data_IF_016727359961
#
_entry.id   IF_016727359961
#
_cell.length_a   1.000
_cell.length_b   1.000
_cell.length_c   1.000
_cell.angle_alpha   90.00
_cell.angle_beta   90.00
_cell.angle_gamma   90.00
#
_symmetry.space_group_name_H-M   'P 1'
#
loop_
_entity.id
_entity.type
_entity.pdbx_description
1 polymer ?
#
# COMPACT_ATOMS: atom_id res chain seq x y z
N UNK A 1 10.60 15.21 2.10
CA UNK A 1 11.55 14.57 2.99
C UNK A 1 11.91 14.63 4.74
N UNK A 2 11.93 15.22 4.70
CA UNK A 2 12.54 15.90 6.26
C UNK A 2 11.43 15.99 7.57
N UNK A 3 9.85 16.78 6.53
CA UNK A 3 9.10 15.99 7.49
C UNK A 3 8.53 14.66 7.95
N UNK A 4 8.68 13.60 7.19
CA UNK A 4 8.75 12.85 7.88
C UNK A 4 9.43 11.92 8.62
N UNK A 5 11.02 12.21 8.45
CA UNK A 5 11.79 12.06 9.33
C UNK A 5 11.62 12.52 10.45
N UNK A 6 11.39 13.53 11.03
CA UNK A 6 10.89 14.22 12.17
C UNK A 6 9.79 13.43 12.94
N UNK A 7 8.52 12.87 12.50
CA UNK A 7 7.67 12.16 12.95
C UNK A 7 8.44 11.07 13.10
N UNK A 8 9.31 10.17 12.47
CA UNK A 8 9.95 8.50 12.97
C UNK A 8 10.86 9.06 14.06
N UNK A 9 11.34 10.29 14.40
CA UNK A 9 12.32 10.57 15.35
C UNK A 9 11.55 10.98 16.67
N UNK A 10 10.42 11.10 16.55
CA UNK A 10 9.04 11.43 17.51
C UNK A 10 8.68 10.11 18.18
N UNK A 11 8.47 9.12 17.49
CA UNK A 11 8.24 7.88 17.32
C UNK A 11 8.82 7.09 17.95
N UNK A 12 10.48 6.70 17.67
CA UNK A 12 11.73 6.51 18.24
C UNK A 12 11.76 7.13 19.83
N UNK A 13 11.59 8.47 19.85
CA UNK A 13 11.80 8.71 21.39
C UNK A 13 10.68 8.11 21.97
N UNK A 14 9.62 8.47 21.62
CA UNK A 14 8.54 7.64 21.79
C UNK A 14 8.88 6.22 22.63
N UNK A 15 8.75 5.49 21.56
CA UNK A 15 9.51 4.08 22.05
C UNK A 15 10.44 3.93 23.17
N UNK A 16 11.26 4.70 22.89
CA UNK A 16 12.50 4.66 23.49
C UNK A 16 11.77 4.90 25.16
N UNK A 17 11.21 6.03 25.42
CA UNK A 17 10.52 6.66 26.74
C UNK A 17 9.50 5.10 27.41
N UNK A 18 8.76 4.92 26.85
CA UNK A 18 7.86 3.65 27.14
C UNK A 18 8.78 2.60 27.28
N UNK A 19 9.43 1.76 26.29
CA UNK A 19 10.85 1.19 27.21
C UNK A 19 11.66 1.36 28.45
N UNK A 20 11.85 2.74 28.66
CA UNK A 20 12.43 2.78 29.70
C UNK A 20 11.75 2.26 30.98
N UNK A 21 10.25 2.56 30.68
CA UNK A 21 9.05 3.10 31.59
C UNK A 21 8.10 1.34 31.87
N UNK A 22 8.71 0.59 31.39
CA UNK A 22 7.84 -0.92 31.07
C UNK A 22 8.97 -1.87 31.31
N UNK A 23 10.34 -1.83 30.81
CA UNK A 23 10.97 -3.33 31.63
C UNK A 23 11.99 -3.66 32.53
N UNK A 24 11.02 -4.06 33.47
CA UNK A 24 11.65 -4.64 34.37
C UNK A 24 12.94 -5.72 34.60
N UNK A 25 13.66 -4.55 34.92
CA UNK A 25 15.39 -5.58 34.77
C UNK A 25 16.21 -4.83 36.20
N UNK A 26 17.49 -5.76 36.26
CA UNK A 26 18.08 -5.50 37.71
C UNK A 26 18.92 -4.11 37.17
N UNK A 27 18.68 -2.92 38.63
CA UNK A 27 18.76 -2.00 38.35
C UNK A 27 20.35 -1.83 39.08
N UNK A 28 21.52 -0.83 38.04
CA UNK A 28 23.01 -0.72 38.22
C UNK A 28 22.29 0.82 39.03
N UNK A 29 21.22 1.95 38.62
CA UNK A 29 21.96 2.99 39.67
C UNK A 29 19.97 3.16 39.15
N UNK A 30 19.62 3.29 40.89
CA UNK A 30 18.41 3.82 41.34
C UNK A 30 18.13 5.26 41.06
N UNK A 31 18.05 6.20 40.36
CA UNK A 31 17.33 7.26 40.43
C UNK A 31 15.87 7.57 40.37
N UNK A 32 15.31 8.00 41.53
CA UNK A 32 13.87 7.97 41.83
C UNK A 32 12.94 6.83 40.76
N UNK A 33 11.94 7.26 40.15
CA UNK A 33 11.03 6.11 39.60
C UNK A 33 11.42 6.25 38.43
N UNK A 34 13.15 6.20 37.93
CA UNK A 34 13.75 5.35 36.51
C UNK A 34 15.10 4.31 36.57
N UNK A 35 14.50 3.48 36.55
CA UNK A 35 15.37 2.36 36.83
C UNK A 35 16.32 2.23 34.99
N UNK A 36 17.09 2.76 34.92
CA UNK A 36 18.04 2.17 34.13
C UNK A 36 19.35 1.31 33.79
N UNK A 37 18.59 0.70 33.26
CA UNK A 37 19.28 -0.89 33.25
C UNK A 37 20.06 -1.57 32.28
N UNK A 38 21.44 -1.58 32.59
CA UNK A 38 22.33 -2.09 31.30
C UNK A 38 21.47 -2.87 29.81
N UNK A 39 20.40 -3.55 30.31
CA UNK A 39 19.60 -4.65 29.58
C UNK A 39 18.34 -3.56 28.86
N UNK A 40 18.14 -2.79 29.82
CA UNK A 40 17.21 -1.20 28.98
C UNK A 40 17.71 -0.80 27.82
N UNK A 41 19.03 -0.09 27.90
CA UNK A 41 19.95 0.47 26.70
C UNK A 41 20.68 -0.17 26.11
N UNK A 42 20.74 -2.17 25.95
CA UNK A 42 20.88 -2.55 25.10
C UNK A 42 19.68 -2.70 24.13
N UNK A 43 18.39 -3.21 24.70
CA UNK A 43 17.02 -3.38 23.95
C UNK A 43 16.53 -1.86 23.44
N UNK A 44 16.73 -0.68 24.26
CA UNK A 44 16.40 0.40 23.05
C UNK A 44 17.49 0.30 22.02
N UNK A 45 18.73 0.23 21.98
CA UNK A 45 19.62 0.50 21.24
C UNK A 45 19.61 -0.37 19.78
N UNK A 46 19.44 -1.60 20.19
CA UNK A 46 18.37 -2.87 19.14
C UNK A 46 17.04 -2.47 18.54
N UNK A 47 16.24 -1.78 18.95
CA UNK A 47 15.04 -1.30 19.09
C UNK A 47 15.39 -0.33 17.99
N UNK A 48 16.51 0.94 18.21
CA UNK A 48 16.65 2.04 17.15
C UNK A 48 17.30 0.97 16.00
N UNK A 49 18.30 0.37 16.33
CA UNK A 49 18.62 0.02 14.95
C UNK A 49 17.98 -0.49 14.05
N UNK A 50 17.01 -1.60 14.27
CA UNK A 50 15.94 -2.50 14.22
C UNK A 50 15.17 -1.42 13.43
N UNK A 51 14.45 -0.14 13.73
CA UNK A 51 13.47 0.36 13.08
C UNK A 51 14.29 1.27 12.25
N UNK A 52 15.77 1.63 12.20
CA UNK A 52 16.22 2.35 11.20
C UNK A 52 16.31 1.59 10.36
N UNK A 53 17.06 0.33 10.14
CA UNK A 53 16.94 -0.74 8.95
C UNK A 53 15.59 -0.79 8.07
N UNK A 54 14.83 -1.13 9.34
CA UNK A 54 13.22 -1.31 8.34
C UNK A 54 13.11 -0.06 7.38
N UNK A 55 13.55 1.02 8.19
CA UNK A 55 12.78 2.58 7.46
C UNK A 55 13.63 2.53 6.28
N UNK A 56 15.09 2.30 6.40
CA UNK A 56 15.91 2.16 5.13
C UNK A 56 15.42 1.00 4.02
N UNK A 57 15.37 0.44 4.77
CA UNK A 57 15.29 -0.98 3.44
C UNK A 57 13.61 -0.60 2.51
N UNK A 58 12.70 -0.12 3.56
CA UNK A 58 11.14 -0.06 3.17
C UNK A 58 11.54 1.57 1.93
N UNK A 59 12.05 2.53 2.75
CA UNK A 59 12.51 3.82 1.55
C UNK A 59 13.13 3.35 0.19
N UNK A 60 14.09 2.46 0.76
CA UNK A 60 14.84 2.35 -0.53
C UNK A 60 13.91 1.43 -1.27
N UNK A 61 13.33 0.51 -1.39
CA UNK A 61 12.79 -0.50 -1.81
C UNK A 61 11.48 0.65 -2.89
N UNK A 62 10.75 1.62 -1.64
CA UNK A 62 9.90 2.28 -2.37
C UNK A 62 10.19 3.54 -3.70
N UNK A 63 12.15 3.45 -3.67
CA UNK A 63 12.20 4.78 -4.17
C UNK A 63 13.49 3.78 -5.52
N UNK A 64 13.42 2.33 -5.36
CA UNK A 64 14.15 1.87 -6.56
C UNK A 64 13.04 0.75 -7.33
N UNK A 65 12.02 0.39 -6.76
CA UNK A 65 11.18 -0.66 -7.00
C UNK A 65 10.25 0.13 -7.45
N UNK A 66 9.38 0.06 -9.04
CA UNK A 66 8.43 0.25 -9.55
C UNK A 66 7.47 -0.71 -9.34
N UNK A 67 6.16 -0.05 -9.19
CA UNK A 67 4.92 -1.41 -8.85
C UNK A 67 4.69 -2.15 -9.69
N UNK A 68 4.96 -2.39 -10.91
CA UNK A 68 5.00 -3.08 -12.05
C UNK A 68 6.12 -4.57 -11.53
N UNK A 69 7.29 -4.06 -11.58
CA UNK A 69 8.95 -5.04 -10.82
C UNK A 69 8.11 -5.13 -9.88
N UNK A 70 7.41 -4.59 -8.43
CA UNK A 70 7.29 -5.54 -7.21
C UNK A 70 5.65 -6.87 -7.48
N UNK A 71 5.08 -6.27 -8.47
CA UNK A 71 4.24 -7.56 -9.07
C UNK A 71 4.61 -8.97 -10.04
N UNK A 72 6.18 -8.68 -10.25
CA UNK A 72 6.52 -9.22 -11.38
C UNK A 72 7.71 -10.27 -10.25
N UNK A 73 8.27 -9.25 -9.10
CA UNK A 73 8.88 -10.19 -7.97
C UNK A 73 7.86 -11.06 -7.59
N UNK A 74 6.73 -10.49 -7.02
CA UNK A 74 5.47 -11.83 -5.99
C UNK A 74 5.35 -12.75 -6.85
N UNK A 75 5.36 -12.39 -8.67
CA UNK A 75 4.44 -13.78 -9.48
C UNK A 75 5.82 -14.70 -9.11
N UNK A 76 7.58 -14.34 -9.61
CA UNK A 76 8.25 -15.43 -9.25
C UNK A 76 8.71 -15.66 -8.42
N UNK A 77 8.23 -14.89 -6.76
CA UNK A 77 8.29 -15.77 -5.78
C UNK A 77 7.74 -16.37 -5.18
N UNK A 78 6.12 -16.55 -5.88
CA UNK A 78 5.13 -17.21 -5.00
C UNK A 78 4.82 -18.10 -6.79
N UNK A 79 5.38 -18.44 -7.85
CA UNK A 79 5.27 -19.26 -8.44
C UNK A 79 5.33 -21.01 -8.44
N UNK A 80 5.62 -20.73 -7.04
CA UNK A 80 5.75 -22.62 -6.16
C UNK A 80 4.81 -22.71 -5.82
N UNK A 81 3.43 -21.52 -5.58
CA UNK A 81 2.05 -22.16 -5.30
C UNK A 81 1.40 -22.52 -6.71
N UNK A 82 1.93 -22.24 -7.94
CA UNK A 82 1.71 -23.30 -8.93
C UNK A 82 1.14 -24.64 -9.05
N UNK A 83 2.26 -25.37 -7.70
CA UNK A 83 1.84 -26.44 -7.13
C UNK A 83 1.09 -26.95 -6.39
N UNK A 84 0.30 -25.96 -5.80
CA UNK A 84 -1.07 -25.77 -5.23
C UNK A 84 -2.31 -25.55 -6.07
N UNK A 85 -2.28 -25.42 -7.23
CA UNK A 85 -3.22 -25.39 -7.96
C UNK A 85 -4.06 -23.99 -8.09
N UNK A 86 -3.04 -22.87 -7.61
CA UNK A 86 -3.59 -21.00 -7.78
C UNK A 86 -2.77 -20.74 -8.48
N UNK A 87 -3.16 -20.30 -9.49
CA UNK A 87 -3.34 -19.26 -10.61
C UNK A 87 -2.53 -18.36 -10.50
N UNK A 88 -0.93 -18.19 -10.01
CA UNK A 88 -0.35 -16.75 -10.30
C UNK A 88 -0.41 -15.98 -10.83
N UNK A 89 -0.47 -16.75 -11.64
CA UNK A 89 0.33 -16.21 -13.11
C UNK A 89 -1.04 -15.05 -13.48
N UNK A 90 -2.57 -16.02 -13.51
CA UNK A 90 -3.64 -15.15 -13.61
C UNK A 90 -3.36 -13.96 -12.54
N UNK A 91 -3.26 -13.54 -11.47
CA UNK A 91 -3.45 -12.84 -10.31
C UNK A 91 -2.23 -11.98 -10.75
N UNK A 92 -1.12 -12.02 -11.03
CA UNK A 92 -0.24 -11.65 -11.33
C UNK A 92 -1.01 -10.32 -12.36
N UNK A 93 -1.30 -10.80 -13.71
CA UNK A 93 -2.17 -10.12 -14.56
C UNK A 93 -3.08 -8.97 -14.59
N UNK A 94 -3.96 -9.91 -13.33
CA UNK A 94 -4.86 -9.08 -12.37
C UNK A 94 -4.23 -7.79 -11.70
N UNK A 95 -3.74 -7.96 -11.27
CA UNK A 95 -2.20 -6.61 -10.36
C UNK A 95 -1.87 -6.09 -11.37
N UNK A 96 -1.13 -6.40 -12.56
CA UNK A 96 -0.88 -5.42 -13.55
C UNK A 96 -2.04 -4.43 -14.25
N UNK A 97 -3.07 -5.30 -14.74
CA UNK A 97 -4.22 -4.22 -15.44
C UNK A 97 -4.58 -3.21 -13.78
N UNK A 98 -4.79 -3.51 -12.98
CA UNK A 98 -5.08 -2.86 -11.72
C UNK A 98 -4.21 -1.60 -11.92
N UNK A 99 -3.21 -1.66 -11.55
CA UNK A 99 -2.08 -0.94 -11.39
C UNK A 99 -2.08 0.21 -12.91
N UNK A 100 -2.37 -0.23 -14.03
CA UNK A 100 -2.38 0.39 -15.46
C UNK A 100 -3.42 1.59 -14.93
N UNK A 101 -4.65 0.45 -14.54
CA UNK A 101 -5.91 1.65 -14.72
C UNK A 101 -6.19 2.20 -13.28
N UNK A 102 -5.46 2.31 -12.58
CA UNK A 102 -5.62 3.31 -11.54
C UNK A 102 -5.52 4.69 -11.89
N UNK A 103 -4.55 4.95 -12.42
CA UNK A 103 -4.14 6.39 -12.88
C UNK A 103 -5.38 7.26 -13.58
N UNK A 104 -5.86 5.94 -14.76
CA UNK A 104 -7.22 6.56 -15.33
C UNK A 104 -8.18 6.78 -14.09
N UNK A 105 -8.40 5.85 -13.42
CA UNK A 105 -9.80 5.39 -12.11
C UNK A 105 -9.38 7.04 -11.89
N UNK A 106 -8.47 7.62 -11.20
CA UNK A 106 -8.16 9.01 -10.66
C UNK A 106 -8.63 9.71 -11.75
N UNK A 107 -8.34 10.03 -12.84
CA UNK A 107 -8.99 10.79 -13.80
C UNK A 107 -10.34 11.05 -13.36
N UNK A 108 -10.89 9.61 -14.40
CA UNK A 108 -12.15 9.68 -14.23
C UNK A 108 -12.95 10.33 -13.35
N UNK A 109 -12.52 9.62 -11.94
CA UNK A 109 -13.68 10.31 -10.90
C UNK A 109 -13.12 11.52 -10.53
N UNK A 110 -12.29 12.60 -10.83
CA UNK A 110 -12.18 14.29 -10.82
C UNK A 110 -13.03 14.66 -12.13
N UNK A 111 -13.53 13.74 -12.79
CA UNK A 111 -14.26 14.21 -14.28
C UNK A 111 -15.50 14.59 -13.72
N UNK A 112 -15.96 13.28 -13.01
CA UNK A 112 -17.07 13.16 -12.45
C UNK A 112 -17.46 14.24 -11.52
N UNK A 113 -16.73 14.03 -10.30
CA UNK A 113 -16.55 14.90 -8.85
C UNK A 113 -16.72 16.34 -9.63
N UNK A 114 -15.87 17.01 -10.33
CA UNK A 114 -16.67 18.33 -11.33
C UNK A 114 -17.59 18.51 -12.20
N UNK A 115 -18.20 17.47 -12.71
CA UNK A 115 -19.43 17.53 -13.42
C UNK A 115 -19.85 17.56 -12.26
N UNK A 116 -20.30 16.60 -11.04
CA UNK A 116 -21.65 16.75 -10.33
C UNK A 116 -21.39 18.29 -9.31
N UNK A 117 -20.23 18.68 -8.73
CA UNK A 117 -20.10 19.64 -8.55
C UNK A 117 -20.67 20.86 -9.05
N UNK A 118 -20.64 20.71 -10.09
CA UNK A 118 -20.95 21.48 -11.37
C UNK A 118 -22.84 21.98 -11.26
N UNK A 119 -22.92 21.11 -10.76
CA UNK A 119 -24.72 20.27 -10.54
C UNK A 119 -25.16 20.60 -9.12
N UNK A 120 -24.35 21.34 -8.44
CA UNK A 120 -24.79 21.68 -6.71
C UNK A 120 -23.92 20.61 -6.04
N UNK A 121 -23.69 19.67 -6.05
CA UNK A 121 -23.15 18.69 -5.44
C UNK A 121 -22.38 18.86 -4.04
N UNK A 122 -22.40 19.21 -2.93
CA UNK A 122 -21.62 19.50 -1.98
C UNK A 122 -21.37 18.01 -0.86
N UNK A 123 -19.81 17.77 -1.57
CA UNK A 123 -18.69 16.59 -1.21
C UNK A 123 -18.15 16.80 0.59
N UNK A 124 -18.18 18.16 0.99
CA UNK A 124 -17.35 18.49 2.01
C UNK A 124 -18.57 18.89 3.27
N UNK A 125 -19.67 19.41 2.98
CA UNK A 125 -20.68 20.16 4.23
C UNK A 125 -21.74 19.04 4.61
N UNK A 126 -21.67 18.73 6.17
CA UNK A 126 -22.34 18.15 6.81
C UNK A 126 -21.90 17.13 7.72
N UNK A 127 -22.89 16.46 7.98
CA UNK A 127 -22.34 15.13 8.82
C UNK A 127 -21.85 13.73 7.99
N UNK A 128 -21.60 13.23 8.75
CA UNK A 128 -20.64 11.99 8.17
C UNK A 128 -21.53 11.21 7.30
N UNK A 129 -22.97 11.12 7.70
CA UNK A 129 -23.59 10.51 6.86
C UNK A 129 -24.37 11.11 5.24
N UNK A 130 -24.20 12.21 5.67
CA UNK A 130 -24.78 12.91 4.48
C UNK A 130 -23.49 13.10 3.25
N UNK A 131 -22.47 13.41 3.89
CA UNK A 131 -21.28 13.27 3.11
C UNK A 131 -21.20 11.73 2.20
N UNK A 132 -21.54 10.52 3.16
CA UNK A 132 -21.26 9.85 2.55
C UNK A 132 -22.43 9.29 1.19
N UNK A 133 -23.76 9.91 1.20
CA UNK A 133 -25.18 10.02 0.62
C UNK A 133 -24.64 10.78 -0.42
N UNK A 134 -23.39 11.90 -0.62
CA UNK A 134 -23.41 12.58 -1.62
C UNK A 134 -22.59 12.15 -2.54
N UNK A 135 -21.23 10.64 -1.78
CA UNK A 135 -20.33 10.44 -3.12
C UNK A 135 -21.22 9.05 -4.01
N UNK A 136 -22.61 9.10 -3.52
CA UNK A 136 -23.35 7.75 -4.15
C UNK A 136 -23.59 8.66 -5.79
N UNK A 137 -23.55 9.43 -5.89
CA UNK A 137 -23.83 10.16 -7.46
C UNK A 137 -22.54 10.53 -8.05
N UNK A 138 -20.95 9.89 -7.42
CA UNK A 138 -19.72 10.03 -7.68
C UNK A 138 -19.45 8.59 -8.17
N UNK A 139 -19.81 7.62 -7.15
CA UNK A 139 -19.82 5.79 -7.18
C UNK A 139 -20.27 5.21 -8.18
N UNK A 140 -21.89 5.53 -8.47
CA UNK A 140 -22.54 4.89 -9.57
C UNK A 140 -21.81 5.34 -10.87
N UNK A 141 -22.06 5.93 -11.44
CA UNK A 141 -21.18 6.26 -12.84
C UNK A 141 -19.42 6.04 -12.76
N UNK A 142 -19.43 6.34 -11.84
CA UNK A 142 -17.68 5.38 -11.92
C UNK A 142 -18.00 4.18 -12.16
N UNK A 143 -18.40 3.59 -11.23
CA UNK A 143 -18.72 2.05 -11.19
C UNK A 143 -19.30 1.42 -12.60
N UNK A 144 -20.39 2.14 -13.44
CA UNK A 144 -20.98 1.81 -14.57
C UNK A 144 -19.54 1.77 -15.70
N UNK A 145 -18.89 3.10 -15.63
CA UNK A 145 -18.15 3.27 -17.10
C UNK A 145 -16.79 2.47 -16.41
N UNK A 146 -16.48 1.70 -15.06
CA UNK A 146 -15.22 0.74 -14.94
C UNK A 146 -15.74 -1.01 -15.71
N UNK A 147 -16.85 -1.08 -15.76
CA UNK A 147 -17.52 -2.67 -15.90
C UNK A 147 -17.49 -2.30 -17.25
N UNK A 148 -17.94 -1.24 -18.26
CA UNK A 148 -17.94 -1.04 -19.47
C UNK A 148 -16.63 -1.13 -19.85
N UNK A 149 -15.44 -0.89 -19.35
CA UNK A 149 -14.28 -0.77 -19.73
C UNK A 149 -13.84 -1.98 -19.79
N UNK A 150 -14.00 -2.86 -18.49
CA UNK A 150 -13.54 -4.41 -18.45
C UNK A 150 -14.19 -5.42 -19.29
N UNK A 151 -15.42 -5.16 -19.67
CA UNK A 151 -16.04 -5.66 -20.68
C UNK A 151 -15.69 -5.38 -22.29
N UNK A 152 -15.07 -4.19 -22.37
CA UNK A 152 -14.12 -3.93 -23.51
C UNK A 152 -13.19 -4.16 -23.90
N UNK A 153 -12.16 -4.76 -22.96
CA UNK A 153 -10.89 -5.16 -22.50
C UNK A 153 -10.75 -6.58 -22.47
N UNK A 154 -12.16 -7.06 -21.78
CA UNK A 154 -12.19 -8.64 -22.31
C UNK A 154 -12.60 -8.93 -23.56
N UNK A 155 -13.42 -8.50 -24.14
CA UNK A 155 -13.32 -8.63 -25.83
C UNK A 155 -12.33 -8.24 -26.45
N UNK A 156 -11.23 -7.39 -26.24
CA UNK A 156 -10.14 -6.98 -26.64
C UNK A 156 -8.72 -8.21 -26.51
N UNK A 157 -8.75 -8.40 -25.32
CA UNK A 157 -8.59 -9.88 -24.79
C UNK A 157 -8.61 -11.27 -25.71
N UNK A 158 -10.25 -11.28 -25.57
CA UNK A 158 -10.41 -12.78 -26.69
C UNK A 158 -10.01 -12.39 -28.00
N UNK A 159 -9.72 -11.13 -28.88
CA UNK A 159 -10.07 -10.97 -30.41
C UNK A 159 -8.06 -11.00 -30.40
N UNK A 160 -7.60 -10.99 -29.15
CA UNK A 160 -6.31 -10.67 -29.01
C UNK A 160 -5.61 -12.89 -29.09
N UNK A 161 -6.58 -13.26 -28.89
CA UNK A 161 -6.97 -15.34 -28.76
C UNK A 161 -6.10 -15.51 -27.00
N UNK A 162 -6.53 -14.71 -26.36
CA UNK A 162 -6.53 -14.74 -24.92
C UNK A 162 -7.22 -15.91 -23.98
N UNK A 163 -6.13 -17.09 -24.00
CA UNK A 163 -6.84 -18.56 -23.79
C UNK A 163 -6.03 -19.33 -21.98
N UNK A 164 -6.12 -17.56 -21.22
CA UNK A 164 -5.54 -18.20 -19.96
C UNK A 164 -3.75 -17.95 -19.88
N UNK A 165 -3.14 -18.34 -19.01
CA UNK A 165 -1.80 -18.15 -18.74
C UNK A 165 -0.98 -19.25 -19.22
N UNK A 166 -1.29 -20.27 -19.24
CA UNK A 166 -0.65 -21.34 -19.94
C UNK A 166 -0.36 -21.34 -20.96
N UNK A 167 1.13 -21.74 -21.39
CA UNK A 167 2.42 -21.55 -22.66
C UNK A 167 2.55 -20.12 -23.01
N UNK A 168 2.40 -18.96 -22.06
CA UNK A 168 2.56 -17.85 -22.25
C UNK A 168 3.79 -17.70 -22.06
N UNK A 169 4.85 -16.76 -23.15
CA UNK A 169 6.28 -15.93 -22.92
C UNK A 169 6.12 -14.63 -22.53
N UNK A 170 6.69 -13.76 -21.80
CA UNK A 170 6.80 -12.64 -21.13
C UNK A 170 7.55 -11.68 -22.46
N UNK A 171 7.28 -10.78 -23.18
CA UNK A 171 8.11 -10.14 -24.61
C UNK A 171 9.39 -9.39 -23.79
N UNK A 172 9.43 -9.33 -22.72
CA UNK A 172 10.33 -8.64 -22.05
C UNK A 172 10.67 -8.97 -20.60
N UNK A 173 11.52 -10.38 -20.05
CA UNK A 173 11.74 -11.18 -19.02
C UNK A 173 12.52 -9.74 -18.59
N UNK A 174 12.04 -9.50 -16.73
CA UNK A 174 13.00 -9.04 -15.96
C UNK A 174 14.30 -9.60 -15.59
#
# INVERSE_FOLDING_TARGET
MLKGLKSIFMIILLTFCFSLFLTPGDSLFKIGFLNVTVQVLKTGLYMVMRLSYLIIGSSLMTLTTTPNQLTDGIEKGLGWLNRIHVPVHEVAMMMSIALRFIPILLEEMDRIMKAQQARGADFESGNLIQRAKGLVPLLVPLFIAEIRRANDLAMAMEARCYHGGEGRTKMKPL
#
